data_IF_107495598405
#
_entry.id   IF_107495598405
#
_cell.length_a   1.000
_cell.length_b   1.000
_cell.length_c   1.000
_cell.angle_alpha   90.00
_cell.angle_beta   90.00
_cell.angle_gamma   90.00
#
_symmetry.space_group_name_H-M   'P 1'
#
loop_
_entity.id
_entity.type
_entity.pdbx_description
1 polymer ?
#
# COMPACT_ATOMS: atom_id res chain seq x y z
N UNK A 1 12.61 -25.84 6.66
CA UNK A 1 12.91 -24.58 6.50
C UNK A 1 12.08 -24.02 7.49
N UNK A 2 12.67 -23.30 8.73
CA UNK A 2 12.15 -22.24 9.22
C UNK A 2 12.50 -20.86 8.83
N UNK A 3 11.59 -20.23 8.12
CA UNK A 3 11.90 -19.18 7.16
C UNK A 3 12.52 -17.93 8.71
N UNK A 4 13.72 -17.64 8.44
CA UNK A 4 13.56 -15.98 9.77
C UNK A 4 13.01 -14.90 9.11
N UNK A 5 11.81 -14.75 9.79
CA UNK A 5 11.17 -13.36 10.03
C UNK A 5 12.66 -11.96 9.75
N UNK A 6 11.55 -11.38 8.62
CA UNK A 6 12.51 -10.23 8.00
C UNK A 6 12.16 -8.98 8.90
N UNK A 7 12.97 -8.41 10.08
CA UNK A 7 12.32 -7.00 10.81
C UNK A 7 12.42 -5.84 9.96
N UNK A 8 11.03 -5.59 9.92
CA UNK A 8 10.82 -4.16 9.07
C UNK A 8 11.26 -2.92 9.87
N UNK A 9 12.13 -2.73 10.83
CA UNK A 9 12.00 -1.74 11.40
C UNK A 9 12.88 -0.60 10.43
N UNK A 10 13.84 -1.15 9.38
CA UNK A 10 14.75 0.18 8.99
C UNK A 10 14.24 -0.20 7.53
N UNK A 11 13.24 -0.53 7.13
CA UNK A 11 12.46 -0.43 5.72
C UNK A 11 11.69 0.61 5.97
N UNK A 12 11.95 1.65 4.11
CA UNK A 12 10.55 2.48 4.38
C UNK A 12 9.27 1.56 3.13
N UNK A 13 8.73 2.08 3.12
CA UNK A 13 7.49 1.88 2.48
C UNK A 13 6.79 2.79 1.82
N UNK A 14 6.54 2.54 0.81
CA UNK A 14 5.54 3.45 -0.27
C UNK A 14 4.39 2.72 -1.22
N UNK A 15 3.22 2.49 -0.88
CA UNK A 15 1.70 2.56 -1.76
C UNK A 15 1.44 3.71 -2.10
N UNK A 16 1.06 3.42 -3.68
CA UNK A 16 -0.03 4.35 -4.29
C UNK A 16 -1.27 3.42 -4.72
N UNK A 17 -2.12 4.07 -5.07
CA UNK A 17 -3.18 3.41 -6.03
C UNK A 17 -4.12 4.16 -6.95
N UNK A 18 -4.35 3.62 -8.04
CA UNK A 18 -4.30 4.65 -9.47
C UNK A 18 -5.54 3.85 -10.26
N UNK A 19 -6.15 4.73 -11.10
CA UNK A 19 -7.26 4.15 -11.42
C UNK A 19 -6.86 2.85 -12.65
N UNK A 20 -5.65 2.87 -13.00
CA UNK A 20 -5.20 1.78 -14.10
C UNK A 20 -3.35 1.83 -13.97
N UNK A 21 -3.00 0.84 -14.45
CA UNK A 21 -1.27 0.20 -14.47
C UNK A 21 -0.26 1.82 -15.34
N UNK A 22 -1.45 1.98 -16.41
CA UNK A 22 -0.84 3.30 -16.90
C UNK A 22 -1.05 4.61 -16.65
N UNK A 23 -1.87 4.82 -15.56
CA UNK A 23 -2.65 6.24 -15.07
C UNK A 23 -1.27 7.05 -14.76
N UNK A 24 -1.29 7.97 -14.29
CA UNK A 24 -0.16 9.08 -14.36
C UNK A 24 -0.44 9.49 -12.69
N UNK A 25 -2.04 9.83 -12.79
CA UNK A 25 -2.48 10.20 -11.72
C UNK A 25 -2.74 8.89 -10.64
N UNK A 26 -2.56 9.50 -8.85
CA UNK A 26 -2.82 8.81 -8.21
C UNK A 26 -4.26 9.13 -7.47
N UNK A 27 -5.04 8.08 -7.52
CA UNK A 27 -6.53 8.20 -6.38
C UNK A 27 -6.56 8.16 -4.73
N UNK A 28 -4.99 7.55 -5.08
CA UNK A 28 -4.88 7.23 -2.93
C UNK A 28 -3.22 7.76 -3.39
N UNK A 29 -2.85 8.99 -3.00
CA UNK A 29 -1.16 9.25 -3.36
C UNK A 29 -0.75 8.55 -1.77
N UNK A 30 0.58 8.39 -1.95
CA UNK A 30 1.49 7.83 -0.69
C UNK A 30 1.66 7.89 0.96
N UNK A 31 1.40 9.86 0.63
CA UNK A 31 1.08 10.69 1.70
C UNK A 31 0.00 10.32 2.48
N UNK A 32 -0.94 9.68 2.09
CA UNK A 32 -2.21 9.67 2.65
C UNK A 32 -2.16 7.66 2.92
N UNK A 33 -1.05 7.10 3.13
CA UNK A 33 -1.23 5.80 3.19
C UNK A 33 0.23 5.84 4.52
N UNK A 34 -0.53 5.10 5.44
CA UNK A 34 0.46 5.00 7.00
C UNK A 34 0.84 3.24 7.25
N UNK A 35 1.98 3.42 7.64
CA UNK A 35 2.42 2.36 8.02
C UNK A 35 3.27 2.19 9.20
N UNK A 36 2.24 0.15 9.89
CA UNK A 36 3.00 0.42 11.17
C UNK A 36 3.58 -1.01 11.11
N UNK A 37 5.02 -1.12 11.02
CA UNK A 37 5.74 -2.22 11.00
C UNK A 37 6.19 -2.70 12.44
N UNK A 38 6.51 -4.27 12.66
CA UNK A 38 6.78 -4.48 13.35
C UNK A 38 8.38 -5.58 13.02
N UNK A 39 9.19 -5.56 14.20
CA UNK A 39 10.30 -6.34 13.36
C UNK A 39 10.26 -8.00 14.61
N UNK A 40 8.94 -8.33 13.79
CA UNK A 40 8.32 -9.65 13.60
C UNK A 40 8.11 -9.93 12.04
N UNK A 41 7.96 -9.17 11.27
CA UNK A 41 7.78 -9.42 9.51
C UNK A 41 6.34 -8.94 9.34
N UNK A 42 5.84 -8.52 10.68
CA UNK A 42 4.64 -7.69 10.22
C UNK A 42 4.65 -6.57 10.01
N UNK A 43 3.09 -6.10 8.54
CA UNK A 43 3.25 -4.61 7.85
C UNK A 43 1.66 -4.61 8.01
N UNK A 44 1.15 -3.56 9.32
CA UNK A 44 -0.01 -2.74 8.50
C UNK A 44 0.06 -1.82 7.43
N UNK A 45 -0.73 -1.58 6.86
CA UNK A 45 -0.97 -0.58 5.95
C UNK A 45 -2.18 -0.29 6.16
N UNK A 46 -2.35 1.04 6.61
CA UNK A 46 -3.71 1.96 6.85
C UNK A 46 -4.09 2.96 5.85
N UNK A 47 -5.12 3.47 5.55
CA UNK A 47 -5.63 4.43 4.72
C UNK A 47 -6.46 4.69 5.18
N UNK A 48 -6.81 6.14 5.63
CA UNK A 48 -7.82 6.70 6.54
C UNK A 48 -9.19 6.91 6.02
N UNK A 49 -10.38 6.51 6.34
CA UNK A 49 -11.78 7.11 6.05
C UNK A 49 -11.51 8.29 5.09
N UNK A 50 -11.40 9.62 6.21
CA UNK A 50 -11.17 11.21 4.97
C UNK A 50 -10.13 11.40 3.80
N UNK A 51 -9.58 9.65 3.36
CA UNK A 51 -8.41 9.66 2.26
C UNK A 51 -9.29 9.08 1.11
N UNK A 52 -10.45 8.29 2.03
CA UNK A 52 -11.08 7.43 0.68
C UNK A 52 -11.96 7.87 0.03
N UNK A 53 -11.17 9.29 -0.81
CA UNK A 53 -12.54 10.02 -1.21
C UNK A 53 -13.51 9.67 -2.87
N UNK A 54 -12.89 8.58 -3.23
CA UNK A 54 -13.06 8.29 -4.52
C UNK A 54 -14.15 6.84 -4.20
N UNK A 55 -15.02 7.33 -5.63
CA UNK A 55 -16.09 6.36 -6.39
C UNK A 55 -15.56 4.58 -6.12
N UNK A 56 -17.07 4.27 -5.59
CA UNK A 56 -16.69 2.69 -5.57
C UNK A 56 -16.22 2.37 -7.08
N UNK A 57 -15.45 0.74 -7.21
CA UNK A 57 -14.95 0.68 -8.36
C UNK A 57 -14.08 -0.32 -8.12
N UNK A 58 -12.85 -0.57 -9.30
CA UNK A 58 -11.56 -1.66 -9.39
C UNK A 58 -10.38 -0.62 -9.84
N UNK A 59 -9.41 -0.41 -8.87
CA UNK A 59 -8.25 0.04 -9.06
C UNK A 59 -6.65 -0.86 -8.94
N UNK A 60 -5.91 -0.19 -8.86
CA UNK A 60 -4.45 -0.84 -9.06
C UNK A 60 -3.85 -0.39 -7.92
N UNK A 61 -2.97 -1.23 -7.24
CA UNK A 61 -2.40 -0.51 -6.14
C UNK A 61 -0.82 -1.32 -6.40
N UNK A 62 0.33 -0.47 -6.16
CA UNK A 62 1.28 -1.72 -5.66
C UNK A 62 2.16 -0.59 -4.57
N UNK A 63 2.65 -1.95 -3.61
CA UNK A 63 3.61 -1.88 -2.33
C UNK A 63 5.00 -1.78 -2.48
N UNK A 64 5.76 -0.70 -2.45
CA UNK A 64 7.78 -0.80 -3.22
C UNK A 64 7.70 -0.82 -1.05
N UNK A 65 8.85 -1.75 -1.19
CA UNK A 65 10.05 -1.40 0.15
C UNK A 65 11.26 -0.88 -0.61
N UNK A 66 11.90 -0.28 0.34
CA UNK A 66 13.19 0.03 0.53
C UNK A 66 13.77 -0.32 1.72
N UNK A 67 15.08 -1.03 1.25
CA UNK A 67 15.63 -1.75 2.02
C UNK A 67 16.49 -0.70 2.62
N UNK A 68 17.79 -0.51 4.25
CA UNK A 68 18.20 0.35 4.53
C UNK A 68 19.42 0.46 3.88
N UNK A 69 19.77 -0.45 2.69
CA UNK A 69 20.62 -0.06 1.79
C UNK A 69 20.31 1.05 0.56
N UNK A 70 19.26 1.13 0.66
CA UNK A 70 18.32 2.44 -0.50
C UNK A 70 18.04 1.37 -1.68
N UNK A 71 17.76 -0.40 -1.66
CA UNK A 71 17.16 -1.11 -2.53
C UNK A 71 15.81 -0.63 -2.67
N UNK A 72 15.66 -0.41 -3.67
CA UNK A 72 13.97 -0.88 -4.25
C UNK A 72 13.39 -1.79 -4.63
N UNK A 73 12.12 -2.48 -3.83
CA UNK A 73 11.75 -3.42 -4.20
C UNK A 73 10.40 -3.60 -4.10
N UNK A 74 9.59 -4.25 -5.15
CA UNK A 74 7.86 -4.16 -4.84
C UNK A 74 7.46 -5.34 -4.26
N UNK A 75 7.16 -5.63 -3.48
CA UNK A 75 6.45 -6.21 -2.69
C UNK A 75 5.21 -6.87 -2.67
N UNK A 76 4.39 -6.25 -3.11
CA UNK A 76 2.37 -6.72 -3.13
C UNK A 76 2.70 -5.39 -4.45
N UNK A 77 1.22 -6.21 -5.77
CA UNK A 77 0.90 -5.31 -6.33
C UNK A 77 -0.70 -5.73 -6.54
N UNK A 78 -1.69 -5.69 -7.08
CA UNK A 78 -2.94 -5.81 -7.64
C UNK A 78 -3.96 -5.20 -7.65
N UNK A 79 -5.12 -5.66 -7.55
CA UNK A 79 -5.91 -4.88 -7.62
C UNK A 79 -7.08 -4.31 -5.89
N UNK A 80 -7.03 -3.29 -5.92
CA UNK A 80 -7.56 -2.33 -4.88
C UNK A 80 -9.44 -2.10 -5.42
N UNK A 81 -10.21 -2.71 -4.66
CA UNK A 81 -11.90 -2.68 -4.76
C UNK A 81 -12.33 -1.92 -3.83
N UNK A 82 -12.65 -0.61 -4.50
CA UNK A 82 -13.66 0.03 -3.69
C UNK A 82 -15.29 -0.44 -3.73
N UNK A 83 -15.69 -1.10 -2.76
CA UNK A 83 -17.84 -1.20 -2.58
C UNK A 83 -18.40 0.21 -2.66
N UNK A 84 -19.64 0.00 -3.35
CA UNK A 84 -19.75 1.54 -3.49
C UNK A 84 -20.83 1.01 -2.13
N UNK A 85 -21.18 2.41 -1.53
CA UNK A 85 -22.09 1.94 -0.46
C UNK A 85 -23.66 1.80 -1.03
N UNK A 86 -24.44 0.87 -0.49
CA UNK A 86 -25.85 0.82 -1.38
C UNK A 86 -26.87 1.66 -0.19
N UNK A 87 -26.43 2.34 0.71
CA UNK A 87 -27.65 2.59 1.53
C UNK A 87 -27.19 4.26 1.04
N UNK A 88 -28.51 4.35 1.52
CA UNK A 88 -29.29 5.85 1.34
C UNK A 88 -29.69 6.59 2.41
#
# INVERSE_FOLDING_TARGET
MTGNQVGLNDYTFKMEVRDSDTASTTVVPSGNVSYVQSVLGTLEVKIADTNMTMAGGLYVYDLQATDPNGAVSTWLQGLFKVNEDVTV
#
